data_IF_411730627486
#
_entry.id   IF_411730627486
#
_cell.length_a   1.000
_cell.length_b   1.000
_cell.length_c   1.000
_cell.angle_alpha   90.00
_cell.angle_beta   90.00
_cell.angle_gamma   90.00
#
_symmetry.space_group_name_H-M   'P 1'
#
loop_
_entity.id
_entity.type
_entity.pdbx_description
1 polymer ?
#
# COMPACT_ATOMS: atom_id res chain seq x y z
N UNK A 1 -9.45 4.39 -5.83
CA UNK A 1 -9.80 5.52 -6.67
C UNK A 1 -10.81 5.38 -7.42
N UNK A 2 -10.97 6.25 -8.61
CA UNK A 2 -12.16 6.19 -9.35
C UNK A 2 -11.54 6.25 -11.07
N UNK A 3 -11.99 5.05 -11.62
CA UNK A 3 -11.93 4.57 -12.60
C UNK A 3 -12.39 5.94 -14.06
N UNK A 4 -11.83 6.26 -14.45
CA UNK A 4 -12.12 7.53 -15.28
C UNK A 4 -12.56 7.45 -16.33
N UNK A 5 -12.56 5.55 -16.79
CA UNK A 5 -13.18 5.52 -18.08
C UNK A 5 -14.63 4.87 -17.74
N UNK A 6 -15.18 4.44 -16.67
CA UNK A 6 -16.66 4.03 -16.43
C UNK A 6 -17.06 4.81 -15.29
N UNK A 7 -16.26 5.58 -14.40
CA UNK A 7 -16.95 6.34 -13.55
C UNK A 7 -17.11 5.65 -12.09
N UNK A 8 -16.78 4.48 -12.41
CA UNK A 8 -17.54 3.31 -11.49
C UNK A 8 -15.97 3.44 -10.12
N UNK A 9 -16.24 3.26 -8.82
CA UNK A 9 -15.02 3.19 -7.85
C UNK A 9 -14.12 1.75 -8.37
N UNK A 10 -12.92 2.17 -8.17
CA UNK A 10 -11.71 1.32 -8.81
C UNK A 10 -12.12 -0.32 -8.09
N UNK A 11 -11.92 -1.47 -8.13
CA UNK A 11 -12.20 -2.80 -7.96
C UNK A 11 -11.12 -2.71 -7.24
N UNK A 12 -9.87 -2.29 -7.73
CA UNK A 12 -8.53 -2.69 -7.24
C UNK A 12 -8.45 -1.69 -5.93
N UNK A 13 -8.23 -2.28 -4.87
CA UNK A 13 -7.35 -1.63 -3.94
C UNK A 13 -6.32 -1.48 -3.20
N UNK A 14 -5.67 -2.37 -4.16
CA UNK A 14 -4.17 -3.34 -4.06
C UNK A 14 -3.04 -2.66 -4.70
N UNK A 15 -3.56 -2.06 -5.94
CA UNK A 15 -2.73 -1.17 -6.27
C UNK A 15 -2.21 0.37 -6.08
N UNK A 16 -0.97 0.81 -5.59
CA UNK A 16 0.14 1.80 -5.35
C UNK A 16 0.18 2.41 -6.43
N UNK A 17 0.30 3.76 -6.80
CA UNK A 17 1.21 4.40 -7.59
C UNK A 17 1.96 5.14 -6.68
N UNK A 18 3.18 4.95 -7.38
CA UNK A 18 4.68 5.25 -6.76
C UNK A 18 5.10 6.51 -8.19
N UNK A 19 5.62 7.82 -7.85
CA UNK A 19 6.11 8.91 -8.07
C UNK A 19 7.26 8.83 -8.11
N UNK A 20 8.52 8.75 -8.71
CA UNK A 20 10.10 9.25 -8.67
C UNK A 20 10.19 10.37 -9.02
N UNK A 21 10.35 11.25 -8.02
CA UNK A 21 11.28 12.81 -8.44
C UNK A 21 12.23 12.96 -9.31
N UNK A 22 12.91 11.55 -8.82
CA UNK A 22 14.52 11.95 -9.59
C UNK A 22 14.14 11.73 -11.27
N UNK A 23 13.70 10.50 -11.82
CA UNK A 23 13.15 10.56 -13.34
C UNK A 23 12.13 11.01 -13.44
N UNK A 24 11.11 11.46 -12.92
CA UNK A 24 9.84 12.51 -13.24
C UNK A 24 8.96 11.78 -13.90
N UNK A 25 8.96 10.31 -13.41
CA UNK A 25 7.98 8.76 -14.19
C UNK A 25 7.16 8.31 -13.14
N UNK A 26 5.83 7.89 -13.01
CA UNK A 26 5.28 7.16 -12.48
C UNK A 26 5.52 5.20 -12.52
N UNK A 27 5.36 4.66 -11.42
CA UNK A 27 5.87 3.36 -11.46
C UNK A 27 4.67 2.39 -10.85
N UNK A 28 3.64 1.69 -10.91
CA UNK A 28 3.70 1.33 -10.03
C UNK A 28 3.74 0.00 -9.17
N UNK A 29 3.17 -0.12 -7.94
CA UNK A 29 3.42 -0.90 -6.55
C UNK A 29 2.09 -1.76 -6.05
N UNK A 30 1.94 -3.09 -5.16
CA UNK A 30 1.60 -3.62 -5.25
C UNK A 30 1.31 -3.75 -3.81
N UNK A 31 -0.05 -3.92 -3.20
CA UNK A 31 -0.36 -4.35 -1.60
C UNK A 31 -0.54 -5.84 -1.65
N UNK A 32 -0.45 -6.57 -0.34
CA UNK A 32 -0.88 -8.13 -0.98
C UNK A 32 -2.14 -8.44 -0.46
N UNK A 33 -2.65 -7.57 -0.21
CA UNK A 33 -4.21 -7.32 -0.15
C UNK A 33 -5.12 -5.83 -0.50
N UNK A 34 -6.46 -6.30 -0.59
CA UNK A 34 -6.97 -4.61 -0.71
C UNK A 34 -6.80 -4.23 0.67
N UNK A 35 -6.48 -2.82 0.44
CA UNK A 35 -7.08 -2.12 1.91
C UNK A 35 -7.70 -0.38 1.11
N UNK A 36 -8.26 -0.38 1.91
CA UNK A 36 -9.15 1.23 2.08
C UNK A 36 -8.82 1.95 3.61
N UNK A 37 -9.24 2.91 3.57
CA UNK A 37 -8.81 3.98 4.69
C UNK A 37 -8.15 3.69 5.42
N UNK A 38 -6.97 3.51 5.13
CA UNK A 38 -4.96 3.04 5.73
C UNK A 38 -4.61 4.66 5.63
N UNK A 39 -3.47 4.68 6.98
CA UNK A 39 -2.30 5.24 7.04
C UNK A 39 -0.81 4.74 6.37
N UNK A 40 -0.25 5.71 6.02
CA UNK A 40 1.00 5.71 5.55
C UNK A 40 1.73 6.89 6.21
N UNK A 41 3.18 6.32 6.54
CA UNK A 41 4.08 7.13 7.02
C UNK A 41 5.38 7.34 6.09
N UNK A 42 6.31 8.02 6.31
CA UNK A 42 8.13 7.86 5.84
C UNK A 42 8.98 7.41 7.11
N UNK A 43 9.66 6.87 6.75
CA UNK A 43 10.78 6.57 8.11
C UNK A 43 11.70 6.22 6.88
N UNK A 44 12.74 6.90 7.51
CA UNK A 44 14.47 6.80 7.44
C UNK A 44 14.32 6.89 5.66
N UNK A 45 13.35 7.35 5.08
CA UNK A 45 12.85 7.78 3.48
C UNK A 45 12.44 6.53 2.85
N UNK A 46 12.49 5.30 3.45
CA UNK A 46 11.05 4.36 3.03
C UNK A 46 9.73 4.71 3.39
N UNK A 47 9.01 4.54 2.52
CA UNK A 47 7.50 4.26 2.71
C UNK A 47 6.93 3.12 3.86
N UNK A 48 6.27 3.45 4.77
CA UNK A 48 6.13 2.57 5.77
C UNK A 48 4.41 2.55 6.04
N UNK A 49 3.68 1.78 5.37
CA UNK A 49 2.31 1.71 5.62
C UNK A 49 1.84 1.67 7.29
N UNK A 50 1.68 2.17 7.52
CA UNK A 50 1.45 2.34 9.31
C UNK A 50 -0.24 1.76 10.16
N UNK A 51 -0.29 0.87 9.58
CA UNK A 51 -1.81 -0.01 10.19
C UNK A 51 -2.90 0.90 10.83
N UNK A 52 -3.60 -0.21 10.29
CA UNK A 52 -5.57 0.41 9.98
C UNK A 52 -6.02 0.14 8.53
N UNK A 53 -7.06 0.41 8.75
CA UNK A 53 -7.76 -0.15 6.67
C UNK A 53 -8.67 -1.00 6.96
N UNK A 54 -9.86 -1.13 6.31
CA UNK A 54 -10.97 -1.92 5.89
C UNK A 54 -10.47 -2.80 4.92
N UNK A 55 -10.96 -3.79 4.05
CA UNK A 55 -11.29 -4.65 3.02
C UNK A 55 -12.70 -3.79 2.65
N UNK A 56 -12.35 -3.96 1.14
CA UNK A 56 -13.77 -4.33 0.87
C UNK A 56 -15.03 -4.99 1.34
N UNK A 57 -14.58 -6.10 1.90
CA UNK A 57 -15.81 -7.57 2.43
C UNK A 57 -16.03 -6.69 4.15
N UNK A 58 -15.42 -5.42 4.87
CA UNK A 58 -15.51 -5.12 6.18
C UNK A 58 -14.87 -5.87 6.85
N UNK A 59 -13.38 -6.56 6.78
CA UNK A 59 -12.54 -6.96 7.98
C UNK A 59 -11.68 -5.65 8.14
N UNK A 60 -11.17 -5.48 9.51
CA UNK A 60 -10.34 -4.75 9.74
C UNK A 60 -8.46 -5.42 10.02
N UNK A 61 -7.81 -4.67 9.05
CA UNK A 61 -6.36 -4.92 9.47
C UNK A 61 -5.21 -4.07 10.63
N UNK A 62 -4.79 -4.54 11.19
CA UNK A 62 -3.32 -4.25 11.90
C UNK A 62 -2.50 -4.47 11.46
N UNK A 63 -1.88 -3.95 10.64
CA UNK A 63 -0.69 -4.02 9.83
C UNK A 63 0.71 -3.29 9.78
N UNK A 64 1.66 -3.64 9.86
CA UNK A 64 2.86 -2.77 9.33
C UNK A 64 2.73 -2.96 8.12
N UNK A 65 3.67 -2.22 7.22
CA UNK A 65 4.19 -3.25 5.65
C UNK A 65 4.99 -1.88 5.42
N UNK A 66 6.36 -2.36 4.36
CA UNK A 66 7.06 -1.54 4.23
C UNK A 66 7.40 -1.72 2.79
N UNK A 67 7.63 -1.09 1.88
CA UNK A 67 7.65 -1.00 0.54
C UNK A 67 8.93 -0.81 0.23
N UNK A 68 9.20 -2.05 -0.61
CA UNK A 68 10.56 -2.25 -1.45
C UNK A 68 10.05 -2.65 -2.45
N UNK A 69 11.64 -2.67 -3.44
CA UNK A 69 11.11 -3.36 -5.11
C UNK A 69 9.86 -3.51 -5.72
N UNK A 70 9.07 -2.55 -5.51
CA UNK A 70 7.90 -2.04 -6.43
C UNK A 70 6.83 -3.30 -5.11
N UNK A 71 6.45 -3.37 -4.23
CA UNK A 71 6.22 -4.54 -3.11
C UNK A 71 5.23 -3.69 -1.88
N UNK A 72 4.81 -3.82 -1.26
CA UNK A 72 4.43 -3.82 0.19
C UNK A 72 4.66 -4.67 1.05
N UNK A 73 5.31 -5.24 1.93
CA UNK A 73 5.78 -6.72 2.27
C UNK A 73 5.29 -6.24 3.94
N UNK A 74 4.52 -7.45 4.67
CA UNK A 74 4.12 -7.34 5.87
C UNK A 74 4.92 -7.67 7.11
N UNK A 75 5.07 -6.77 7.57
CA UNK A 75 6.45 -6.50 8.51
C UNK A 75 5.64 -7.20 10.37
N UNK A 76 5.89 -8.80 9.88
CA UNK A 76 5.93 -9.35 11.59
C UNK A 76 7.26 -9.00 12.13
N UNK A 77 7.32 -7.99 13.11
CA UNK A 77 8.12 -7.63 13.89
C UNK A 77 8.84 -8.56 15.16
N UNK A 78 8.27 -9.98 14.54
CA UNK A 78 9.26 -11.20 15.12
C UNK A 78 9.88 -11.70 14.39
N UNK A 79 9.94 -12.00 12.63
CA UNK A 79 10.35 -12.47 12.11
C UNK A 79 11.79 -11.93 11.45
N UNK A 80 11.94 -11.54 12.05
CA UNK A 80 13.82 -11.13 11.89
C UNK A 80 14.77 -11.29 12.87
N UNK A 81 14.26 -12.02 13.93
CA UNK A 81 15.38 -12.32 15.30
C UNK A 81 15.62 -14.33 14.78
N UNK A 82 15.84 -14.44 13.92
CA UNK A 82 16.29 -15.98 13.28
C UNK A 82 18.07 -15.83 12.38
#
# INVERSE_FOLDING_TARGET
MIDETTGAFATDYSEIDVYDGTSDDWSVGQLPYDLLLHSTNVLDGQIILVAGGGTITGSTFSCTMRYGSGKMVADLWWALMT
#
